data_IF_601950888748
#
_entry.id   IF_601950888748
#
_cell.length_a   1.000
_cell.length_b   1.000
_cell.length_c   1.000
_cell.angle_alpha   90.00
_cell.angle_beta   90.00
_cell.angle_gamma   90.00
#
_symmetry.space_group_name_H-M   'P 1'
#
loop_
_entity.id
_entity.type
_entity.pdbx_description
1 polymer ?
#
# COMPACT_ATOMS: atom_id res chain seq x y z
N UNK A 1 10.73 -4.84 -10.17
CA UNK A 1 10.20 -3.34 -10.59
C UNK A 1 8.91 -2.91 -8.89
N UNK A 2 8.03 -3.51 -8.69
CA UNK A 2 7.45 -3.25 -7.53
C UNK A 2 7.90 -3.11 -6.24
N UNK A 3 8.91 -3.66 -5.72
CA UNK A 3 9.69 -3.20 -4.84
C UNK A 3 10.15 -1.94 -5.01
N UNK A 4 10.63 -0.99 -6.11
CA UNK A 4 11.09 0.15 -6.70
C UNK A 4 10.50 1.21 -6.15
N UNK A 5 9.07 0.81 -6.44
CA UNK A 5 7.82 1.95 -6.77
C UNK A 5 7.47 1.88 -5.21
N UNK A 6 7.63 1.13 -4.57
CA UNK A 6 7.16 1.28 -3.33
C UNK A 6 8.42 1.81 -2.47
N UNK A 7 9.61 1.53 -2.60
CA UNK A 7 10.78 2.53 -2.02
C UNK A 7 10.60 3.48 -2.22
N UNK A 8 9.96 4.51 -3.46
CA UNK A 8 10.22 5.78 -4.17
C UNK A 8 8.50 6.36 -3.27
N UNK A 9 7.58 5.55 -3.18
CA UNK A 9 6.81 6.17 -2.30
C UNK A 9 7.17 6.06 -1.00
N UNK A 10 7.64 5.19 0.18
CA UNK A 10 8.09 5.13 1.38
C UNK A 10 8.83 6.82 1.21
N UNK A 11 9.98 6.86 0.83
CA UNK A 11 10.79 7.65 0.41
C UNK A 11 10.22 9.32 0.49
N UNK A 12 9.22 9.25 -0.64
CA UNK A 12 8.40 10.62 -0.83
C UNK A 12 7.51 10.83 0.30
N UNK A 13 7.03 9.94 1.27
CA UNK A 13 6.22 10.00 2.24
C UNK A 13 6.17 9.96 3.32
N UNK A 14 7.93 9.23 3.84
CA UNK A 14 8.27 9.38 5.40
C UNK A 14 8.47 10.82 5.73
N UNK A 15 8.34 11.88 5.40
CA UNK A 15 8.74 13.05 5.56
C UNK A 15 10.07 13.36 6.12
N UNK A 16 10.96 12.68 6.04
CA UNK A 16 12.56 13.03 6.30
C UNK A 16 13.39 12.11 5.23
N UNK A 17 14.69 12.66 5.34
CA UNK A 17 15.04 11.46 4.21
C UNK A 17 15.81 10.37 5.10
N UNK A 18 14.89 9.03 4.55
CA UNK A 18 15.03 8.12 4.90
C UNK A 18 16.40 6.91 4.65
N UNK A 19 17.27 7.94 3.75
CA UNK A 19 18.52 7.26 3.17
C UNK A 19 19.67 7.59 4.39
N UNK A 20 19.62 8.92 4.68
CA UNK A 20 20.37 8.97 5.37
C UNK A 20 19.87 9.23 7.25
N UNK A 21 18.73 9.03 7.66
CA UNK A 21 18.54 9.14 8.70
C UNK A 21 17.40 7.22 9.04
N UNK A 22 17.51 6.16 8.32
CA UNK A 22 17.04 5.41 8.29
C UNK A 22 15.40 5.24 8.43
N UNK A 23 14.70 3.52 8.40
CA UNK A 23 13.44 3.47 8.52
C UNK A 23 12.65 3.91 10.08
N UNK A 24 13.85 3.82 10.75
CA UNK A 24 13.51 3.76 12.61
C UNK A 24 13.15 5.21 12.97
N UNK A 25 13.19 6.13 11.77
CA UNK A 25 13.60 7.79 12.33
C UNK A 25 12.21 8.17 11.77
N UNK A 26 11.22 7.73 10.98
CA UNK A 26 10.22 7.82 10.86
C UNK A 26 8.99 8.00 12.00
N UNK A 27 8.60 9.38 12.07
CA UNK A 27 8.00 10.01 13.32
C UNK A 27 6.51 9.21 12.64
N UNK A 28 6.15 8.90 12.19
CA UNK A 28 4.68 8.72 11.97
C UNK A 28 4.53 7.40 11.13
N UNK A 29 3.92 6.19 11.29
CA UNK A 29 3.71 4.72 10.39
C UNK A 29 3.40 5.19 9.22
N UNK A 30 3.92 4.51 8.09
CA UNK A 30 3.39 4.75 6.50
C UNK A 30 2.49 3.59 6.88
N UNK A 31 1.46 3.82 5.69
CA UNK A 31 0.53 2.62 5.37
C UNK A 31 0.47 2.66 3.60
N UNK A 32 0.27 1.39 3.74
CA UNK A 32 0.36 1.21 2.13
C UNK A 32 -1.08 0.31 1.91
N UNK A 33 -1.85 0.30 0.60
CA UNK A 33 -2.98 0.11 0.45
C UNK A 33 -2.90 -0.94 -0.95
N UNK A 34 -3.66 -1.97 -0.70
CA UNK A 34 -3.56 -3.15 -1.49
C UNK A 34 -4.81 -4.43 -1.81
N UNK A 35 -5.64 -4.49 -2.72
CA UNK A 35 -6.87 -5.85 -2.50
C UNK A 35 -5.79 -6.60 -2.13
N UNK A 36 -7.01 -7.70 -1.30
CA UNK A 36 -6.92 -9.10 -0.99
C UNK A 36 -6.03 -9.79 -1.87
N UNK A 37 -6.26 -9.93 -2.55
CA UNK A 37 -5.86 -10.54 -4.57
C UNK A 37 -4.42 -10.01 -4.83
N UNK A 38 -3.56 -9.29 -4.30
CA UNK A 38 -2.04 -8.56 -4.54
C UNK A 38 -1.45 -9.93 -4.04
N UNK A 39 -0.63 -9.61 -5.22
CA UNK A 39 0.99 -10.48 -5.24
C UNK A 39 1.31 -10.28 -4.24
N UNK A 40 1.97 -11.41 -3.26
CA UNK A 40 2.99 -11.67 -2.23
C UNK A 40 4.11 -11.20 -2.13
N UNK A 41 4.59 -10.47 -3.21
CA UNK A 41 5.90 -9.73 -3.17
C UNK A 41 5.76 -8.40 -2.95
N UNK A 42 4.42 -7.96 -2.30
CA UNK A 42 4.21 -6.74 -2.14
C UNK A 42 4.37 -6.73 -0.69
N UNK A 43 4.19 -7.72 0.12
CA UNK A 43 4.35 -8.17 1.32
C UNK A 43 5.95 -8.54 1.47
N UNK A 44 6.55 -9.18 0.83
CA UNK A 44 7.96 -8.92 1.02
C UNK A 44 8.63 -7.92 0.83
N UNK A 45 8.02 -7.23 0.04
CA UNK A 45 8.47 -5.77 -0.39
C UNK A 45 8.96 -4.79 0.86
N UNK A 46 6.91 -4.76 1.79
CA UNK A 46 7.15 -4.39 3.45
C UNK A 46 7.80 -4.80 4.40
N UNK A 47 8.38 -6.08 4.44
CA UNK A 47 8.95 -6.61 5.40
C UNK A 47 10.53 -6.64 5.15
N UNK A 48 10.79 -6.24 3.76
CA UNK A 48 12.77 -5.86 3.22
C UNK A 48 12.99 -4.72 3.34
N UNK A 49 11.61 -4.10 2.88
CA UNK A 49 12.04 -2.23 3.64
C UNK A 49 12.00 -1.43 5.13
N UNK A 50 11.71 -2.77 5.68
CA UNK A 50 12.21 -2.95 6.97
C UNK A 50 10.40 -1.91 7.84
N UNK A 51 9.36 -1.87 7.13
CA UNK A 51 8.19 -1.36 7.37
C UNK A 51 7.33 -2.53 8.31
N UNK A 52 7.68 -3.70 7.83
CA UNK A 52 6.85 -5.28 8.21
C UNK A 52 5.69 -5.09 7.55
N UNK A 53 4.97 -7.02 7.24
CA UNK A 53 3.92 -6.87 7.05
C UNK A 53 2.51 -6.07 7.30
N UNK A 54 2.70 -5.47 8.75
CA UNK A 54 1.34 -4.90 9.26
C UNK A 54 1.35 -3.40 8.56
N UNK A 55 2.23 -2.66 7.82
CA UNK A 55 2.25 -1.76 6.89
C UNK A 55 1.73 -1.67 5.91
N UNK A 56 1.55 -2.98 4.93
CA UNK A 56 0.55 -2.84 4.31
C UNK A 56 -0.77 -3.47 4.45
N UNK A 57 -2.11 -2.53 4.29
CA UNK A 57 -3.44 -3.09 4.75
C UNK A 57 -4.31 -3.44 3.56
N UNK A 58 -4.88 -4.71 3.42
CA UNK A 58 -5.50 -5.18 2.61
C UNK A 58 -6.63 -5.04 2.21
N UNK A 59 -7.31 -4.82 1.19
CA UNK A 59 -8.92 -3.83 1.32
C UNK A 59 -9.69 -5.32 0.60
N UNK A 60 -10.70 -5.62 1.18
CA UNK A 60 -11.68 -6.65 0.25
C UNK A 60 -11.79 -6.37 -1.15
N UNK A 61 -12.22 -7.39 -1.88
CA UNK A 61 -12.39 -7.35 -3.20
C UNK A 61 -14.08 -7.13 -3.28
N UNK A 62 -14.51 -7.02 -4.53
CA UNK A 62 -15.97 -7.11 -4.91
C UNK A 62 -16.12 -8.42 -5.87
N UNK A 63 -17.59 -8.55 -6.01
CA UNK A 63 -17.42 -9.81 -6.90
C UNK A 63 -16.88 -10.10 -8.15
N UNK A 64 -15.99 -8.70 -8.54
CA UNK A 64 -15.02 -9.16 -9.81
C UNK A 64 -13.87 -9.53 -9.08
N UNK A 65 -13.79 -9.33 -7.89
CA UNK A 65 -11.89 -9.85 -7.72
C UNK A 65 -11.41 -8.15 -7.26
N UNK A 66 -12.14 -7.37 -8.01
CA UNK A 66 -11.28 -5.67 -7.75
C UNK A 66 -11.09 -5.13 -6.40
N UNK A 67 -10.72 -4.17 -6.08
CA UNK A 67 -10.66 -3.96 -4.99
C UNK A 67 -11.66 -3.07 -4.71
N UNK A 68 -12.39 -3.32 -3.53
CA UNK A 68 -13.34 -1.96 -3.54
C UNK A 68 -13.27 -0.84 -3.10
N UNK A 69 -13.64 0.02 -3.51
CA UNK A 69 -13.40 1.74 -3.63
C UNK A 69 -13.64 1.76 -2.58
N UNK A 70 -15.28 1.98 -1.60
CA UNK A 70 -15.89 2.40 -0.46
C UNK A 70 -14.58 1.45 0.66
N UNK A 71 -14.67 0.46 0.58
CA UNK A 71 -13.65 -0.25 1.58
C UNK A 71 -12.77 0.80 2.15
N UNK A 72 -11.81 1.01 0.83
CA UNK A 72 -10.83 1.52 0.67
C UNK A 72 -10.55 2.91 1.11
N UNK A 73 -11.56 3.54 0.87
CA UNK A 73 -11.86 4.91 1.44
C UNK A 73 -11.70 4.95 2.54
N UNK A 74 -12.41 4.09 3.53
CA UNK A 74 -12.99 3.95 4.99
C UNK A 74 -11.85 3.82 5.50
N UNK A 75 -11.32 2.90 5.04
CA UNK A 75 -9.53 2.04 5.89
C UNK A 75 -8.97 3.10 5.61
N UNK A 76 -8.47 4.61 4.35
CA UNK A 76 -7.82 5.82 4.45
C UNK A 76 -8.24 6.28 5.67
N UNK A 77 -9.50 6.46 5.79
CA UNK A 77 -10.01 7.35 7.05
C UNK A 77 -9.46 7.06 8.03
N UNK A 78 -10.18 5.75 8.59
CA UNK A 78 -9.35 5.17 9.81
C UNK A 78 -8.40 4.79 9.69
N UNK A 79 -7.39 4.75 9.01
CA UNK A 79 -5.51 5.04 9.35
C UNK A 79 -5.18 6.59 9.57
N UNK A 80 -5.56 7.20 8.79
CA UNK A 80 -5.41 8.89 9.44
C UNK A 80 -5.66 9.66 10.62
N UNK A 81 -7.30 9.02 10.75
CA UNK A 81 -7.85 9.03 12.44
C UNK A 81 -6.70 8.50 13.45
N UNK A 82 -6.25 7.51 12.97
CA UNK A 82 -5.29 6.44 14.23
C UNK A 82 -3.75 6.99 14.02
N UNK A 83 -3.58 8.08 13.09
CA UNK A 83 -2.05 8.42 13.02
C UNK A 83 -1.18 8.19 12.35
N UNK A 84 -1.80 6.94 11.45
CA UNK A 84 -0.82 6.69 10.21
C UNK A 84 -0.84 7.20 9.36
N UNK A 85 0.40 7.67 8.15
CA UNK A 85 0.07 7.93 7.04
C UNK A 85 0.23 7.16 5.45
N UNK A 86 -0.63 7.44 5.47
CA UNK A 86 -1.01 6.77 3.89
C UNK A 86 0.00 7.47 2.61
N UNK A 87 0.57 6.28 2.59
CA UNK A 87 2.10 6.51 1.43
C UNK A 87 1.52 6.45 -0.10
N UNK A 88 1.05 4.95 -0.13
CA UNK A 88 0.68 4.42 -1.60
C UNK A 88 -0.64 3.51 -1.37
N UNK A 89 -1.49 3.80 -2.44
CA UNK A 89 -2.54 2.62 -2.83
C UNK A 89 -1.94 2.24 -4.50
N UNK A 90 -2.22 0.67 -4.46
CA UNK A 90 -1.12 -0.27 -5.41
C UNK A 90 -2.67 -0.82 -6.15
N UNK A 91 -2.61 -0.56 -7.54
CA UNK A 91 -3.71 -0.92 -8.22
C UNK A 91 -3.09 -2.32 -8.79
N UNK A 92 -3.74 -3.51 -8.97
CA UNK A 92 -3.79 -3.93 -10.24
C UNK A 92 -4.12 -4.20 -11.31
N UNK A 93 -3.31 -3.95 -12.65
CA UNK A 93 -3.96 -3.95 -13.88
C UNK A 93 -3.86 -5.62 -14.56
N UNK A 94 -4.42 -6.17 -13.73
CA UNK A 94 -4.60 -7.63 -13.90
C UNK A 94 -3.60 -8.24 -12.89
N UNK A 95 -4.81 -9.15 -11.87
CA UNK A 95 -4.17 -10.10 -10.90
C UNK A 95 -3.39 -11.20 -11.25
N UNK A 96 -2.53 -12.01 -10.92
CA UNK A 96 -1.81 -13.12 -11.06
C UNK A 96 -2.92 -14.50 -11.38
N UNK A 97 -4.09 -14.15 -10.36
CA UNK A 97 -4.96 -15.79 -10.29
C UNK A 97 -6.17 -15.46 -11.41
N UNK A 98 -6.59 -14.23 -11.39
CA UNK A 98 -7.73 -13.92 -11.77
C UNK A 98 -7.68 -13.57 -13.17
N UNK A 99 -6.72 -12.60 -13.66
CA UNK A 99 -6.90 -11.78 -14.27
C UNK A 99 -7.61 -10.20 -13.92
N UNK A 100 -8.26 -10.00 -12.95
CA UNK A 100 -8.92 -9.02 -12.55
C UNK A 100 -8.12 -7.74 -12.67
N UNK A 101 -8.47 -6.64 -13.25
CA UNK A 101 -8.24 -5.32 -13.60
C UNK A 101 -8.80 -4.32 -12.54
N UNK A 102 -8.17 -3.81 -11.44
CA UNK A 102 -8.88 -2.49 -10.83
C UNK A 102 -9.10 -1.50 -11.73
N UNK A 103 -10.12 -0.28 -11.43
CA UNK A 103 -10.69 0.74 -11.95
C UNK A 103 -9.39 1.55 -11.41
N UNK A 104 -8.13 2.02 -11.99
CA UNK A 104 -7.16 3.01 -11.76
C UNK A 104 -7.60 4.06 -12.11
N UNK A 105 -8.67 4.37 -12.64
CA UNK A 105 -9.44 5.61 -12.82
C UNK A 105 -9.87 6.38 -11.29
N UNK A 106 -10.78 5.22 -10.80
CA UNK A 106 -11.29 5.76 -9.46
C UNK A 106 -10.23 5.77 -8.04
N UNK A 107 -8.95 4.81 -8.13
CA UNK A 107 -7.92 5.04 -7.59
C UNK A 107 -7.22 6.28 -7.63
N UNK A 108 -7.08 6.89 -8.83
CA UNK A 108 -6.16 8.24 -8.65
C UNK A 108 -6.63 9.02 -8.16
#
# INVERSE_FOLDING_TARGET
ANIIGLTVARNTKAGIDVREHGVAAIEKPLRFYGSDQIHSCHRKAMEALGLGNRALRRIATDAGLRIDISALRSAISEDRAAGFTPACVIGNAGTVNTGAIDDLKALA
#
